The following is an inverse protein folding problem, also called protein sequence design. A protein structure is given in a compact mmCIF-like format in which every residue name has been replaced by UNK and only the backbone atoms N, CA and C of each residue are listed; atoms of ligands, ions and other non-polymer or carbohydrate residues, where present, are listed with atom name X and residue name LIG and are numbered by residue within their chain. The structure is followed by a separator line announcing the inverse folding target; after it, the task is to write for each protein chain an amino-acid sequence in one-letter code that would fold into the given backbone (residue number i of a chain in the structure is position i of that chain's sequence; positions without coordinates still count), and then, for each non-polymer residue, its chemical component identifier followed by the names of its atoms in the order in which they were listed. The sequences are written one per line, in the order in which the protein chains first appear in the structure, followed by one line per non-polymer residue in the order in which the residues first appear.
data_IF_112350831214
#
_entry.id   IF_112350831214
#
_cell.length_a   1.000
_cell.length_b   1.000
_cell.length_c   1.000
_cell.angle_alpha   90.00
_cell.angle_beta   90.00
_cell.angle_gamma   90.00
#
_symmetry.space_group_name_H-M   'P 1'
#
loop_
_entity.id
_entity.type
_entity.pdbx_description
1 polymer ?
#
# COMPACT_ATOMS: atom_id res chain seq x y z
N UNK A 1 7.35 -7.08 -5.57
CA UNK A 1 8.60 -5.98 -4.66
C UNK A 1 7.02 -5.06 -3.80
N UNK A 2 6.48 -6.01 -2.40
CA UNK A 2 6.26 -5.23 -1.51
C UNK A 2 6.00 -3.95 -1.25
N UNK A 3 5.23 -3.06 -0.68
CA UNK A 3 5.63 -1.89 -0.27
C UNK A 3 6.66 -1.83 1.16
N UNK A 4 7.67 -0.99 0.93
CA UNK A 4 8.85 -0.91 0.96
C UNK A 4 8.93 1.38 1.50
N UNK A 5 9.07 1.27 2.93
CA UNK A 5 8.92 2.73 3.60
C UNK A 5 9.47 2.34 4.88
N UNK A 6 9.48 3.42 5.49
CA UNK A 6 10.28 3.73 6.93
C UNK A 6 9.05 4.07 8.14
N UNK A 7 8.94 3.42 9.16
CA UNK A 7 7.33 3.40 9.74
C UNK A 7 8.33 4.09 10.92
N UNK A 8 7.99 5.19 11.32
CA UNK A 8 7.97 5.97 12.78
C UNK A 8 6.77 5.72 13.64
N UNK A 9 6.85 5.57 14.93
CA UNK A 9 6.38 5.15 15.96
C UNK A 9 6.14 6.04 17.15
N UNK A 10 5.24 6.45 17.62
CA UNK A 10 5.20 6.98 18.97
C UNK A 10 3.78 6.78 19.54
N UNK A 11 3.64 6.93 20.95
CA UNK A 11 2.56 6.77 22.08
C UNK A 11 0.98 7.16 20.94
N UNK A 12 0.79 7.53 20.39
CA UNK A 12 -0.34 8.41 20.00
C UNK A 12 -0.39 8.69 18.45
N UNK A 13 0.68 8.53 17.71
CA UNK A 13 1.00 8.73 16.17
C UNK A 13 1.92 7.66 15.53
N UNK A 14 1.85 7.24 13.91
CA UNK A 14 3.00 6.92 13.63
C UNK A 14 2.97 7.34 12.63
N UNK A 15 3.97 7.42 11.59
CA UNK A 15 3.98 7.95 10.33
C UNK A 15 4.78 6.60 9.48
N UNK A 16 4.78 6.13 8.54
CA UNK A 16 5.03 5.88 7.52
C UNK A 16 5.31 6.38 6.24
N UNK A 17 6.50 6.52 5.38
CA UNK A 17 6.96 7.28 4.23
C UNK A 17 7.41 6.34 3.19
N UNK A 18 6.96 6.67 2.09
CA UNK A 18 7.37 5.49 1.06
C UNK A 18 7.90 6.36 -0.25
N UNK A 19 8.30 5.84 -1.51
CA UNK A 19 8.61 6.97 -2.47
C UNK A 19 7.59 6.82 -3.07
N UNK A 20 7.37 8.42 -4.03
CA UNK A 20 6.41 8.69 -4.56
C UNK A 20 6.32 7.64 -6.16
N UNK A 21 4.80 7.02 -6.29
CA UNK A 21 4.64 6.06 -7.32
C UNK A 21 4.79 6.92 -8.76
N UNK A 22 5.25 6.28 -9.14
CA UNK A 22 5.65 6.76 -10.50
C UNK A 22 4.63 5.97 -11.41
N UNK A 23 4.17 6.36 -12.39
CA UNK A 23 4.11 5.63 -14.06
C UNK A 23 4.67 4.38 -14.39
N UNK A 24 4.03 3.26 -14.57
CA UNK A 24 4.88 2.00 -14.59
C UNK A 24 5.70 1.44 -13.74
N UNK A 25 5.35 1.49 -12.56
CA UNK A 25 5.53 0.86 -11.09
C UNK A 25 4.48 -0.01 -10.57
N UNK A 26 5.30 -0.96 -10.12
CA UNK A 26 4.36 -1.64 -9.39
C UNK A 26 4.67 -1.61 -7.65
N UNK A 27 3.50 -2.20 -7.20
CA UNK A 27 2.78 -2.07 -5.97
C UNK A 27 2.14 -3.21 -5.44
N UNK A 28 2.60 -3.95 -3.93
CA UNK A 28 1.33 -4.22 -3.35
C UNK A 28 0.91 -4.22 -2.31
N UNK A 29 -0.15 -4.29 -2.93
CA UNK A 29 -1.46 -3.45 -1.88
C UNK A 29 -2.48 -4.64 -1.07
N UNK A 30 -1.99 -5.16 0.04
CA UNK A 30 -2.99 -6.17 0.23
C UNK A 30 -2.79 -7.43 0.02
N UNK A 31 -1.74 -8.43 -0.34
CA UNK A 31 -1.27 -9.26 -1.41
C UNK A 31 -1.69 -8.95 -2.46
N UNK A 32 -2.26 -7.73 -3.24
CA UNK A 32 -2.55 -7.97 -4.69
C UNK A 32 -1.73 -7.00 -5.00
N UNK A 33 -0.95 -7.25 -6.32
CA UNK A 33 0.09 -6.78 -7.43
C UNK A 33 -0.96 -5.72 -8.33
N UNK A 34 -0.20 -4.50 -8.02
CA UNK A 34 -1.04 -3.38 -9.01
C UNK A 34 0.13 -2.53 -9.78
N UNK A 35 0.09 -2.38 -10.83
CA UNK A 35 0.60 -1.21 -11.54
C UNK A 35 0.12 -0.41 -11.89
N UNK A 36 1.07 0.84 -11.56
CA UNK A 36 0.74 2.63 -11.56
C UNK A 36 0.60 2.36 -13.49
N UNK A 37 -0.49 2.93 -13.59
CA UNK A 37 -0.79 3.38 -15.19
C UNK A 37 -0.59 5.00 -15.25
N UNK A 38 -0.49 4.91 -16.49
CA UNK A 38 0.27 5.83 -17.84
C UNK A 38 -1.48 6.67 -18.30
N UNK A 39 -1.08 7.96 -18.61
CA UNK A 39 -1.91 8.48 -19.72
C UNK A 39 -1.05 8.61 -20.91
N UNK A 40 -1.90 8.92 -22.21
CA UNK A 40 -1.49 8.71 -23.27
C UNK A 40 -0.31 9.88 -23.52
N UNK A 41 -0.46 10.73 -22.69
CA UNK A 41 0.63 12.08 -22.97
C UNK A 41 2.51 11.26 -22.19
N UNK A 42 2.23 10.76 -21.15
CA UNK A 42 3.13 9.98 -20.49
C UNK A 42 3.65 9.20 -21.22
N UNK A 43 2.79 8.21 -21.89
CA UNK A 43 3.62 6.83 -22.84
C UNK A 43 3.80 7.87 -24.15
N UNK A 44 3.74 9.23 -24.55
CA UNK A 44 4.50 9.65 -25.83
C UNK A 44 5.64 10.21 -25.50
N UNK A 45 5.14 10.62 -24.47
CA UNK A 45 6.78 11.40 -23.78
C UNK A 45 8.03 10.96 -23.53
N UNK A 46 7.42 9.39 -23.64
CA UNK A 46 8.83 8.23 -23.49
C UNK A 46 9.03 7.96 -24.76
N UNK A 47 8.34 8.09 -25.84
CA UNK A 47 8.75 8.47 -27.17
C UNK A 47 9.67 9.36 -27.47
N UNK A 48 8.85 10.68 -27.20
CA UNK A 48 9.98 11.84 -27.25
C UNK A 48 11.11 11.71 -26.49
N UNK A 49 11.02 11.11 -25.15
CA UNK A 49 12.47 11.20 -24.66
C UNK A 49 13.00 10.19 -25.20
N UNK A 50 12.81 9.02 -26.32
CA UNK A 50 13.98 8.24 -27.31
C UNK A 50 14.81 8.82 -28.02
N UNK A 51 13.76 9.62 -28.88
CA UNK A 51 14.04 10.70 -30.04
C UNK A 51 15.15 11.68 -29.34
N UNK A 52 14.92 12.42 -28.58
CA UNK A 52 15.57 13.04 -27.78
C UNK A 52 17.36 12.83 -27.48
N UNK A 53 16.96 11.69 -26.65
CA UNK A 53 18.25 11.03 -26.71
C UNK A 53 19.30 10.67 -28.28
N UNK A 54 18.19 10.21 -28.56
CA UNK A 54 19.13 9.52 -30.49
C UNK A 54 19.78 10.59 -30.91
N UNK A 55 18.88 12.01 -30.90
CA UNK A 55 19.60 13.39 -31.67
C UNK A 55 20.57 14.01 -30.72
N UNK A 56 20.91 13.71 -29.53
CA UNK A 56 21.92 14.13 -28.42
C UNK A 56 22.75 13.30 -29.04
N UNK A 57 23.02 11.90 -29.45
CA UNK A 57 24.22 10.60 -29.72
C UNK A 57 24.32 10.95 -30.92
N UNK A 58 24.00 11.17 -31.75
CA UNK A 58 24.16 11.97 -33.57
C UNK A 58 24.23 10.66 -33.99
N UNK A 59 25.21 10.61 -35.05
CA UNK A 59 25.62 10.20 -36.25
C UNK A 59 25.94 8.70 -35.89
N UNK A 60 24.68 8.01 -36.67
CA UNK A 60 25.36 6.04 -36.31
C UNK A 60 24.53 5.70 -35.19
N UNK A 61 23.98 6.24 -34.70
CA UNK A 61 23.16 5.91 -33.18
C UNK A 61 22.10 5.29 -33.76
N UNK A 62 21.22 4.81 -32.86
CA UNK A 62 19.98 4.02 -33.00
C UNK A 62 19.06 3.77 -31.73
N UNK A 63 18.02 4.14 -31.37
CA UNK A 63 17.38 3.46 -30.18
C UNK A 63 15.68 2.69 -30.26
N UNK A 64 15.24 2.08 -29.82
CA UNK A 64 14.43 0.81 -29.96
C UNK A 64 13.25 1.65 -29.11
N UNK A 65 11.98 1.76 -29.52
CA UNK A 65 11.11 1.79 -28.72
C UNK A 65 9.92 0.71 -29.27
N UNK A 66 9.51 0.30 -28.15
CA UNK A 66 8.12 -0.62 -28.08
C UNK A 66 7.07 0.08 -27.93
N UNK A 67 5.76 -0.61 -29.01
CA UNK A 67 4.59 -0.04 -28.76
C UNK A 67 3.80 -1.64 -29.22
N UNK A 68 3.04 -1.80 -27.85
CA UNK A 68 2.31 -3.27 -28.29
C UNK A 68 2.72 -4.35 -28.37
N UNK A 69 3.92 -5.00 -27.93
CA UNK A 69 4.92 -5.39 -28.50
C UNK A 69 6.04 -5.73 -29.46
N UNK A 70 5.45 -4.50 -30.51
CA UNK A 70 5.93 -4.19 -31.61
C UNK A 70 7.33 -3.69 -31.45
N UNK A 71 8.51 -3.72 -31.90
CA UNK A 71 9.66 -2.77 -31.84
C UNK A 71 9.93 -1.88 -32.77
N UNK A 72 10.19 -0.82 -32.72
CA UNK A 72 10.01 0.47 -33.69
C UNK A 72 11.68 0.89 -33.39
N UNK A 73 12.46 0.84 -34.64
CA UNK A 73 13.65 1.41 -34.33
C UNK A 73 13.61 3.16 -35.05
N UNK A 74 14.13 3.61 -34.23
CA UNK A 74 14.70 4.74 -34.67
C UNK A 74 16.11 5.05 -34.74
N UNK A 75 16.49 5.83 -36.29
CA UNK A 75 17.68 6.08 -36.52
C UNK A 75 17.80 7.49 -36.73
N UNK A 76 19.15 7.76 -36.13
CA UNK A 76 19.62 9.37 -36.21
C UNK A 76 20.12 9.78 -37.80
N UNK A 77 19.56 10.76 -38.04
CA UNK A 77 19.92 11.41 -39.56
C UNK A 77 19.74 12.69 -39.55
N UNK A 78 20.48 13.19 -40.38
CA UNK A 78 20.60 15.22 -40.27
C UNK A 78 19.36 15.91 -41.28
N UNK A 79 18.75 16.50 -40.30
CA UNK A 79 17.49 16.71 -40.99
C UNK A 79 16.24 16.29 -40.42
N UNK A 80 15.93 15.12 -39.61
CA UNK A 80 14.90 14.69 -39.27
C UNK A 80 15.42 12.86 -39.05
N UNK A 81 15.14 12.34 -37.84
CA UNK A 81 15.34 10.85 -37.51
C UNK A 81 14.24 10.50 -38.58
N UNK A 82 15.02 8.75 -38.78
CA UNK A 82 14.01 7.75 -39.48
C UNK A 82 13.56 6.70 -38.38
N UNK A 83 12.15 6.35 -38.96
CA UNK A 83 11.85 5.33 -37.71
C UNK A 83 11.51 4.38 -38.54
N UNK A 84 11.45 2.62 -38.37
CA UNK A 84 10.68 1.70 -38.95
C UNK A 84 10.53 0.96 -38.35
N UNK A 85 9.65 -0.36 -38.40
CA UNK A 85 9.28 -1.30 -37.17
C UNK A 85 10.53 -2.47 -38.32
N UNK A 86 10.09 -3.57 -36.79
CA UNK A 86 11.07 -4.61 -36.96
C UNK A 86 10.88 -5.86 -38.35
N UNK A 87 9.95 -5.33 -39.22
CA UNK A 87 10.23 -5.50 -40.31
C UNK A 87 10.52 -4.69 -41.07
N UNK A 88 11.12 -3.80 -41.23
CA UNK A 88 11.70 -3.05 -41.86
C UNK A 88 11.02 -1.60 -42.65
N UNK A 89 9.27 -1.41 -42.38
CA UNK A 89 8.96 -0.64 -43.35
C UNK A 89 8.57 0.66 -42.21
N UNK A 90 9.25 1.59 -43.19
CA UNK A 90 9.27 2.86 -42.46
C UNK A 90 8.00 3.59 -41.82
N UNK A 91 8.13 4.16 -41.06
CA UNK A 91 7.10 4.79 -40.21
C UNK A 91 7.48 6.71 -40.77
N UNK A 92 6.03 7.36 -40.80
CA UNK A 92 6.90 8.52 -42.03
C UNK A 92 7.37 9.53 -40.71
N UNK A 93 6.73 9.10 -39.61
CA UNK A 93 7.16 10.19 -38.54
C UNK A 93 7.02 9.97 -37.05
N UNK A 94 8.00 10.76 -36.31
CA UNK A 94 7.63 10.83 -35.30
C UNK A 94 6.39 10.61 -34.17
N UNK A 95 5.04 11.76 -35.34
CA UNK A 95 3.84 12.32 -34.53
C UNK A 95 3.08 10.84 -34.96
N UNK A 96 3.40 9.59 -36.30
CA UNK A 96 2.70 9.37 -36.94
C UNK A 96 2.80 7.71 -36.10
N UNK A 97 4.13 7.64 -35.27
CA UNK A 97 5.13 6.82 -34.06
C UNK A 97 3.72 6.77 -33.05
N UNK A 98 3.57 8.05 -32.62
CA UNK A 98 2.78 8.75 -31.32
C UNK A 98 1.75 8.69 -31.95
N UNK A 99 0.87 8.77 -32.81
CA UNK A 99 -0.53 8.22 -33.19
C UNK A 99 -0.89 6.83 -32.89
N UNK A 100 0.11 5.84 -33.05
CA UNK A 100 -0.19 3.86 -32.37
C UNK A 100 -0.53 4.45 -31.18
N UNK A 101 -0.39 4.96 -30.15
CA UNK A 101 -0.82 4.91 -28.56
C UNK A 101 -2.09 5.18 -28.58
N UNK A 102 -2.46 3.98 -27.73
CA UNK A 102 -4.16 4.50 -27.78
C UNK A 102 -4.05 4.13 -25.95
N UNK A 103 -5.38 4.24 -25.59
CA UNK A 103 -5.97 3.39 -24.17
C UNK A 103 -5.47 1.77 -24.54
N UNK A 104 -5.21 1.16 -23.71
CA UNK A 104 -4.59 -0.20 -23.18
C UNK A 104 -3.42 -0.26 -23.64
N UNK A 105 -3.14 0.81 -24.29
CA UNK A 105 -1.34 0.77 -25.40
C UNK A 105 -0.22 0.58 -24.63
N UNK A 106 0.50 -0.36 -24.32
CA UNK A 106 2.15 -0.48 -23.66
C UNK A 106 3.11 0.60 -24.84
N UNK A 107 3.76 1.34 -23.70
CA UNK A 107 4.72 1.92 -24.53
C UNK A 107 6.06 1.67 -23.46
N UNK A 108 7.05 0.64 -24.56
CA UNK A 108 8.90 0.58 -23.54
C UNK A 108 9.76 0.86 -24.02
N UNK A 109 10.50 1.74 -23.49
CA UNK A 109 11.31 2.09 -23.53
C UNK A 109 12.68 2.53 -22.17
N UNK A 110 14.16 1.91 -22.86
CA UNK A 110 15.39 1.58 -21.76
C UNK A 110 14.54 1.62 -20.32
N UNK A 111 14.11 0.24 -20.65
CA UNK A 111 13.72 -1.21 -19.20
C UNK A 111 12.10 -0.40 -18.64
N UNK A 112 11.88 0.47 -19.13
CA UNK A 112 10.60 1.37 -18.52
C UNK A 112 9.35 1.00 -19.57
N UNK A 113 8.36 0.22 -18.91
CA UNK A 113 7.03 -0.05 -19.32
C UNK A 113 5.94 0.63 -18.96
N UNK A 114 5.39 1.65 -19.62
CA UNK A 114 4.63 2.28 -19.78
C UNK A 114 2.55 1.71 -20.14
N UNK A 115 1.97 1.47 -18.86
CA UNK A 115 0.37 1.18 -20.08
C UNK A 115 -0.83 2.48 -19.87
N UNK A 116 -1.02 2.79 -21.08
CA UNK A 116 -2.23 3.64 -21.19
C UNK A 116 -3.45 3.38 -20.08
N UNK A 117 -4.08 4.15 -19.44
CA UNK A 117 -5.25 3.50 -18.74
C UNK A 117 -6.56 4.08 -19.97
N UNK A 118 -7.42 3.03 -19.40
CA UNK A 118 -8.79 3.52 -20.11
C UNK A 118 -9.25 3.17 -18.48
N UNK A 119 -10.03 4.49 -17.99
CA UNK A 119 -10.62 4.76 -17.16
C UNK A 119 -11.52 6.16 -17.35
N UNK A 120 -12.66 5.53 -17.21
CA UNK A 120 -13.83 6.32 -18.02
C UNK A 120 -14.90 5.70 -17.08
N UNK A 121 -15.28 4.85 -16.62
CA UNK A 121 -16.59 4.05 -16.13
C UNK A 121 -15.96 4.18 -13.65
N UNK A 122 -16.76 3.31 -13.56
CA UNK A 122 -16.86 2.90 -12.10
C UNK A 122 -16.89 4.00 -11.32
N UNK A 123 -16.61 5.11 -11.68
CA UNK A 123 -16.67 5.99 -10.58
C UNK A 123 -17.96 6.95 -10.64
N UNK A 124 -18.02 8.20 -9.46
CA UNK A 124 -19.07 8.79 -9.19
C UNK A 124 -20.37 7.87 -8.85
N UNK A 125 -21.75 8.48 -8.72
CA UNK A 125 -23.24 7.99 -8.50
C UNK A 125 -23.50 7.50 -9.01
N UNK A 126 -23.02 7.64 -10.67
CA UNK A 126 -23.84 6.91 -11.74
C UNK A 126 -22.65 5.87 -12.28
N UNK A 127 -21.58 5.63 -11.84
CA UNK A 127 -20.26 4.53 -12.21
C UNK A 127 -20.08 5.16 -13.44
N UNK A 128 -20.00 6.66 -14.26
CA UNK A 128 -20.01 6.66 -15.51
C UNK A 128 -18.64 7.93 -14.99
N UNK A 129 -17.80 8.12 -14.44
CA UNK A 129 -16.52 8.49 -13.96
C UNK A 129 -15.34 8.13 -14.06
N UNK A 130 -14.36 8.75 -13.73
CA UNK A 130 -13.20 7.67 -13.94
C UNK A 130 -12.92 7.67 -11.98
N UNK A 131 -12.67 6.09 -11.71
CA UNK A 131 -12.50 6.06 -10.16
C UNK A 131 -10.66 5.25 -10.23
N UNK A 132 -9.85 5.52 -11.07
CA UNK A 132 -8.79 5.34 -10.72
C UNK A 132 -8.31 3.92 -11.01
N UNK A 133 -9.33 3.21 -11.52
CA UNK A 133 -8.69 1.96 -12.03
C UNK A 133 -8.88 1.81 -13.68
N UNK A 134 -8.63 0.98 -14.31
CA UNK A 134 -8.29 0.93 -15.30
C UNK A 134 -9.73 -0.40 -15.73
N UNK A 135 -10.66 0.32 -17.00
CA UNK A 135 -12.21 -0.49 -17.02
C UNK A 135 -11.96 -1.46 -17.86
N UNK A 136 -10.53 -1.92 -18.21
CA UNK A 136 -9.89 -3.18 -19.13
C UNK A 136 -9.35 -4.04 -17.68
N UNK A 137 -8.13 -3.77 -17.44
CA UNK A 137 -7.32 -4.41 -16.10
C UNK A 137 -7.60 -4.22 -15.08
N UNK A 138 -7.86 -4.80 -13.99
CA UNK A 138 -8.01 -4.16 -12.51
C UNK A 138 -7.17 -4.11 -11.73
N UNK A 139 -5.92 -4.70 -12.60
CA UNK A 139 -4.35 -4.18 -11.86
C UNK A 139 -4.03 -3.39 -12.16
N UNK A 140 -3.97 -2.26 -12.91
CA UNK A 140 -4.14 -0.99 -13.59
C UNK A 140 -4.72 0.14 -12.88
N UNK A 141 -3.69 0.96 -12.32
CA UNK A 141 -4.49 1.81 -10.94
C UNK A 141 -3.62 3.12 -11.23
N UNK A 142 -4.34 4.64 -11.42
CA UNK A 142 -3.81 5.54 -11.08
C UNK A 142 -2.59 5.53 -9.43
N UNK A 143 -1.70 6.51 -9.52
CA UNK A 143 -1.19 6.74 -8.44
C UNK A 143 -1.81 7.31 -7.05
N UNK A 144 -2.55 8.22 -7.72
CA UNK A 144 -3.59 8.52 -6.22
C UNK A 144 -4.93 7.48 -5.78
N UNK A 145 -5.60 6.46 -6.87
CA UNK A 145 -6.28 5.27 -6.38
C UNK A 145 -5.27 4.69 -5.28
N UNK A 146 -3.99 4.26 -5.76
CA UNK A 146 -2.76 3.47 -5.35
C UNK A 146 -2.54 3.99 -3.63
N UNK A 147 -2.91 5.36 -3.54
CA UNK A 147 -3.25 5.82 -2.07
C UNK A 147 -3.89 5.85 -1.02
N UNK A 148 -5.23 5.73 -1.91
CA UNK A 148 -6.31 6.01 -1.27
C UNK A 148 -6.49 4.17 -0.92
N UNK A 149 -5.87 3.47 -1.55
CA UNK A 149 -5.80 1.59 -1.01
C UNK A 149 -5.09 1.53 0.10
N UNK A 150 -4.07 2.26 0.01
CA UNK A 150 -2.92 1.82 1.34
C UNK A 150 -3.46 2.83 1.99
N UNK A 151 -4.20 3.94 2.27
CA UNK A 151 -5.05 4.66 3.44
C UNK A 151 -5.78 3.63 3.83
N UNK A 152 -7.19 3.49 3.32
CA UNK A 152 -8.00 2.17 3.75
C UNK A 152 -7.17 0.78 4.22
N UNK A 153 -5.97 0.31 3.92
CA UNK A 153 -5.55 -0.74 4.34
C UNK A 153 -4.75 -0.19 5.75
N UNK A 154 -4.25 0.92 5.80
CA UNK A 154 -3.27 1.12 7.23
C UNK A 154 -4.60 1.60 8.51
N UNK A 155 -5.60 2.36 7.71
CA UNK A 155 -6.95 2.74 8.69
C UNK A 155 -7.67 1.12 8.97
N UNK A 156 -8.09 0.36 8.35
CA UNK A 156 -8.08 -0.86 8.77
C UNK A 156 -7.55 -1.46 9.64
N UNK A 157 -6.05 -1.89 9.36
CA UNK A 157 -5.33 -2.72 10.43
C UNK A 157 -4.92 -2.06 12.32
N UNK A 158 -5.27 -0.64 11.80
CA UNK A 158 -5.25 0.42 13.16
C UNK A 158 -6.45 0.67 13.65
N UNK A 159 -7.30 -0.05 12.95
CA UNK A 159 -8.34 0.05 13.75
C UNK A 159 -9.09 -0.80 14.68
N UNK A 160 -8.44 -1.90 14.58
CA UNK A 160 -9.00 -3.42 15.52
C UNK A 160 -8.41 -2.94 16.86
N UNK A 161 -9.81 -3.43 17.51
CA UNK A 161 -10.06 -2.98 19.05
C UNK A 161 -10.01 -1.76 19.09
N UNK A 162 -10.01 -0.71 18.50
CA UNK A 162 -10.70 0.49 18.70
C UNK A 162 -11.75 1.38 18.97
N UNK A 163 -12.24 0.74 20.15
CA UNK A 163 -14.04 0.96 19.63
C UNK A 163 -14.48 2.50 20.42
N UNK A 164 -13.73 3.45 21.29
CA UNK A 164 -14.14 4.94 21.54
C UNK A 164 -13.15 5.57 20.98
N UNK A 165 -12.62 5.58 20.38
CA UNK A 165 -12.05 6.49 19.22
C UNK A 165 -11.26 5.25 17.86
N UNK A 166 -11.69 5.93 16.41
CA UNK A 166 -11.15 5.00 15.64
C UNK A 166 -9.51 5.56 15.40
N UNK A 167 -9.09 4.87 14.75
CA UNK A 167 -7.47 5.57 13.64
C UNK A 167 -8.17 6.28 12.67
N UNK A 168 -7.46 7.39 12.22
CA UNK A 168 -7.40 8.08 10.81
C UNK A 168 -5.82 8.09 10.08
N UNK A 169 -6.14 8.12 8.78
CA UNK A 169 -5.03 7.90 8.44
C UNK A 169 -4.82 9.35 7.22
N UNK A 170 -3.92 10.01 7.40
CA UNK A 170 -3.80 11.12 6.47
C UNK A 170 -2.73 11.17 5.41
N UNK A 171 -2.58 11.55 4.23
CA UNK A 171 -1.44 11.38 3.60
C UNK A 171 -1.07 12.73 3.24
N UNK A 172 0.22 12.97 2.66
CA UNK A 172 0.93 13.55 2.34
C UNK A 172 2.46 13.39 1.77
N UNK A 173 2.65 14.91 1.69
CA UNK A 173 4.47 14.59 0.81
C UNK A 173 5.07 15.38 1.83
N UNK A 174 6.68 14.98 1.98
CA UNK A 174 7.72 15.49 3.17
C UNK A 174 8.59 16.25 1.96
N UNK A 175 9.59 16.81 2.42
CA UNK A 175 10.47 18.07 2.26
C UNK A 175 11.34 16.89 0.79
N UNK A 176 11.21 15.60 0.80
CA UNK A 176 12.66 15.48 -0.15
C UNK A 176 11.03 14.86 -1.22
N UNK A 177 9.90 15.31 -0.93
CA UNK A 177 9.23 14.73 -1.98
C UNK A 177 8.99 13.52 -2.08
N UNK A 178 8.55 12.86 -1.00
CA UNK A 178 8.25 11.10 -0.36
C UNK A 178 6.79 11.56 -0.01
N UNK A 179 5.90 9.99 -0.58
CA UNK A 179 4.94 10.18 0.21
C UNK A 179 4.78 9.81 1.50
N UNK A 180 3.64 10.24 2.03
CA UNK A 180 3.58 10.50 4.00
C UNK A 180 2.37 9.51 4.03
N UNK A 181 2.39 9.14 5.03
CA UNK A 181 0.97 8.30 5.81
C UNK A 181 0.95 8.68 7.69
N UNK A 182 0.53 9.55 7.77
CA UNK A 182 0.61 10.03 8.98
C UNK A 182 -1.22 9.03 10.13
N UNK A 183 -0.65 8.37 10.49
CA UNK A 183 -1.47 7.47 11.47
C UNK A 183 -1.64 7.81 12.81
N UNK A 184 -3.04 8.29 13.15
CA UNK A 184 -3.38 8.73 14.04
C UNK A 184 -4.05 7.55 14.96
N UNK A 185 -3.45 6.96 16.01
CA UNK A 185 -4.15 5.67 16.59
C UNK A 185 -5.32 5.82 17.14
N UNK A 186 -6.27 5.14 16.75
CA UNK A 186 -7.34 4.87 17.98
C UNK A 186 -7.23 4.39 19.29
N UNK A 187 -7.93 4.34 19.65
CA UNK A 187 -8.14 3.80 21.66
C UNK A 187 -9.55 3.11 22.11
N UNK A 188 -9.03 2.01 22.74
CA UNK A 188 -10.35 1.88 23.55
C UNK A 188 -10.42 1.82 25.36
N UNK A 189 -11.01 2.26 25.88
CA UNK A 189 -11.05 2.36 27.36
C UNK A 189 -11.28 1.28 27.56
N UNK A 190 -10.59 0.68 28.98
CA UNK A 190 -10.21 -0.86 29.49
C UNK A 190 -10.51 -0.73 30.97
N UNK A 191 -11.35 -1.38 31.69
CA UNK A 191 -10.76 -1.98 32.99
C UNK A 191 -9.11 -1.80 33.61
N UNK A 192 -8.95 -0.94 34.89
CA UNK A 192 -7.85 -0.96 35.46
C UNK A 192 -8.10 -2.59 35.75
N UNK A 193 -6.50 -3.00 36.30
CA UNK A 193 -6.25 -4.01 36.63
C UNK A 193 -7.05 -4.48 37.88
N UNK A 194 -7.76 -5.41 38.49
CA UNK A 194 -7.37 -5.75 40.07
C UNK A 194 -6.35 -6.15 40.48
N UNK A 195 -5.89 -5.82 41.69
CA UNK A 195 -4.93 -6.12 42.25
C UNK A 195 -5.34 -6.10 43.92
N UNK A 196 -5.27 -7.12 44.41
CA UNK A 196 -5.12 -7.72 45.83
C UNK A 196 -4.05 -8.16 46.16
N UNK A 197 -3.99 -7.97 47.87
CA UNK A 197 -3.27 -8.88 48.41
C UNK A 197 -3.49 -9.93 49.42
N UNK A 198 -3.24 -11.46 49.48
CA UNK A 198 -3.73 -12.53 50.01
C UNK A 198 -2.91 -12.56 51.06
N UNK A 199 -3.38 -12.58 52.34
CA UNK A 199 -2.39 -13.26 53.48
C UNK A 199 -2.48 -14.61 53.59
N UNK A 200 -0.93 -15.03 53.74
CA UNK A 200 -0.47 -16.75 53.80
C UNK A 200 0.57 -16.62 54.71
N UNK A 201 -0.26 -17.59 55.97
CA UNK A 201 0.60 -17.39 57.03
C UNK A 201 0.29 -17.47 58.28
N UNK A 202 0.61 -18.00 59.73
CA UNK A 202 0.12 -18.01 60.62
C UNK A 202 0.31 -16.49 61.35
N UNK A 203 0.98 -15.87 61.10
CA UNK A 203 1.70 -14.61 61.30
C UNK A 203 1.31 -13.32 60.78
N UNK A 204 0.85 -12.55 61.69
CA UNK A 204 0.07 -11.23 61.27
C UNK A 204 0.91 -10.09 60.64
N UNK A 205 2.45 -10.37 59.87
CA UNK A 205 3.32 -9.87 59.59
C UNK A 205 3.14 -9.19 57.93
N UNK A 206 3.77 -8.12 57.92
CA UNK A 206 3.42 -7.39 56.25
C UNK A 206 4.06 -8.14 55.23
N UNK A 207 4.99 -9.14 55.56
CA UNK A 207 5.76 -10.20 54.51
C UNK A 207 4.92 -11.15 54.39
N UNK A 208 4.10 -11.82 54.90
CA UNK A 208 3.24 -12.73 54.85
C UNK A 208 1.95 -12.22 54.03
N UNK A 209 2.34 -12.00 52.77
CA UNK A 209 1.05 -11.49 51.30
C UNK A 209 1.65 -11.91 50.30
N UNK A 210 0.86 -12.55 49.62
CA UNK A 210 1.18 -12.43 47.81
C UNK A 210 0.09 -11.56 47.21
N UNK A 211 0.79 -11.22 46.68
CA UNK A 211 0.29 -9.89 45.59
C UNK A 211 -0.52 -10.99 44.46
N UNK A 212 -1.89 -10.20 44.30
CA UNK A 212 -2.62 -11.38 42.94
C UNK A 212 -3.18 -9.88 42.04
N UNK A 213 -2.62 -9.88 40.76
CA UNK A 213 -3.40 -9.02 39.98
C UNK A 213 -3.92 -9.98 38.58
N UNK A 214 -4.94 -9.71 38.43
CA UNK A 214 -6.21 -9.94 37.61
C UNK A 214 -6.94 -8.73 36.48
N UNK A 215 -6.10 -8.90 35.43
CA UNK A 215 -6.50 -7.93 34.25
C UNK A 215 -8.11 -8.23 33.95
N UNK A 216 -8.68 -7.07 33.30
CA UNK A 216 -9.74 -7.19 32.50
C UNK A 216 -9.48 -8.60 31.59
N UNK A 217 -10.36 -9.13 31.08
CA UNK A 217 -10.85 -9.82 30.26
C UNK A 217 -12.08 -9.88 29.27
N UNK A 218 -12.69 -8.51 29.26
CA UNK A 218 -13.62 -8.05 28.26
C UNK A 218 -13.10 -7.87 26.95
N UNK A 219 -13.88 -8.18 25.81
CA UNK A 219 -13.32 -8.01 24.60
C UNK A 219 -12.70 -6.89 23.88
N UNK A 220 -13.02 -5.38 24.78
CA UNK A 220 -11.80 -4.44 24.74
C UNK A 220 -10.48 -4.73 25.44
N UNK A 221 -10.44 -5.13 26.19
CA UNK A 221 -9.08 -5.52 26.82
C UNK A 221 -8.38 -6.52 27.10
N UNK A 222 -8.87 -7.41 25.66
CA UNK A 222 -8.39 -8.73 24.87
C UNK A 222 -8.43 -7.81 23.77
N UNK A 223 -8.70 -6.62 23.21
CA UNK A 223 -8.79 -6.06 21.79
C UNK A 223 -9.25 -6.20 20.72
N UNK A 224 -10.27 -7.24 20.38
CA UNK A 224 -11.15 -8.12 20.07
C UNK A 224 -12.66 -7.59 19.95
N UNK A 225 -12.93 -6.40 20.56
CA UNK A 225 -14.16 -5.92 20.38
C UNK A 225 -13.88 -5.38 18.93
N UNK A 226 -14.86 -4.96 18.25
CA UNK A 226 -15.30 -4.61 16.99
C UNK A 226 -14.75 -5.27 15.86
N UNK A 227 -13.81 -6.55 15.72
CA UNK A 227 -13.37 -6.85 14.32
C UNK A 227 -14.45 -7.48 13.72
N UNK A 228 -14.24 -7.51 12.57
CA UNK A 228 -14.49 -7.52 11.55
C UNK A 228 -13.92 -8.24 10.67
N UNK A 229 -14.51 -9.10 9.46
CA UNK A 229 -14.20 -10.04 8.65
C UNK A 229 -14.58 -9.95 7.58
N UNK A 230 -15.25 -8.54 7.00
CA UNK A 230 -16.38 -8.47 6.11
C UNK A 230 -15.54 -7.29 5.44
N UNK A 231 -14.50 -7.92 4.26
CA UNK A 231 -13.80 -6.91 3.70
C UNK A 231 -13.94 -8.16 1.87
N UNK A 232 -13.48 -7.09 1.03
CA UNK A 232 -13.54 -7.42 -0.61
C UNK A 232 -11.75 -8.21 -0.54
N UNK A 233 -11.11 -8.15 0.19
CA UNK A 233 -9.27 -8.59 -0.22
C UNK A 233 -9.12 -9.72 0.77
N UNK A 234 -10.06 -9.97 1.62
CA UNK A 234 -9.54 -11.50 3.07
C UNK A 234 -8.59 -10.84 4.04
N UNK A 235 -7.88 -9.47 4.08
CA UNK A 235 -6.88 -9.16 4.76
C UNK A 235 -7.45 -8.69 6.07
N UNK A 236 -9.11 -8.37 6.33
CA UNK A 236 -9.56 -8.39 7.75
C UNK A 236 -9.78 -9.46 8.33
N UNK A 237 -10.24 -10.58 7.27
CA UNK A 237 -10.04 -12.22 8.54
C UNK A 237 -8.06 -12.74 9.12
N UNK A 238 -6.94 -12.05 7.86
CA UNK A 238 -6.03 -12.27 8.34
C UNK A 238 -5.28 -11.42 9.97
N UNK A 239 -5.96 -10.03 10.08
CA UNK A 239 -5.44 -9.19 11.21
C UNK A 239 -6.65 -9.58 12.44
N UNK A 240 -7.72 -10.30 11.71
CA UNK A 240 -8.61 -10.72 13.11
C UNK A 240 -7.75 -12.01 13.61
N UNK A 241 -7.31 -13.14 12.65
CA UNK A 241 -6.54 -14.05 13.25
C UNK A 241 -5.54 -13.71 14.09
N UNK A 242 -4.45 -12.28 13.94
CA UNK A 242 -4.09 -12.18 14.59
C UNK A 242 -4.16 -11.55 15.73
N UNK A 243 -5.20 -11.00 16.19
CA UNK A 243 -5.63 -10.32 17.00
C UNK A 243 -6.68 -10.92 17.93
N UNK A 244 -6.77 -12.23 17.43
CA UNK A 244 -7.32 -13.33 18.27
C UNK A 244 -5.81 -14.36 19.13
N UNK A 245 -5.28 -14.42 18.10
CA UNK A 245 -3.74 -14.70 18.84
C UNK A 245 -3.50 -14.28 19.74
N UNK A 246 -3.12 -13.00 19.84
CA UNK A 246 -2.89 -12.12 20.60
C UNK A 246 -3.73 -12.42 21.71
N UNK A 247 -5.54 -12.24 22.00
CA UNK A 247 -6.01 -12.53 22.98
C UNK A 247 -6.16 -13.52 23.35
N UNK A 248 -6.02 -15.17 23.02
CA UNK A 248 -5.36 -16.14 23.07
C UNK A 248 -4.15 -15.95 24.24
N UNK A 249 -2.94 -15.54 23.61
CA UNK A 249 -1.82 -15.30 24.40
C UNK A 249 -2.16 -14.92 25.84
N UNK A 250 -2.98 -13.37 25.82
CA UNK A 250 -3.11 -12.48 27.03
C UNK A 250 -4.05 -13.68 27.94
N UNK A 251 -5.14 -14.56 27.90
CA UNK A 251 -5.90 -15.37 28.79
C UNK A 251 -5.08 -16.12 29.12
N UNK A 252 -4.04 -17.17 28.41
CA UNK A 252 -3.20 -18.16 28.73
C UNK A 252 -1.86 -17.88 29.60
N UNK A 253 -1.35 -16.48 29.58
CA UNK A 253 -0.11 -15.55 30.71
C UNK A 253 -1.23 -15.02 31.89
N UNK A 254 -2.00 -14.92 31.92
CA UNK A 254 -3.00 -14.58 33.21
C UNK A 254 -3.35 -15.86 33.83
N UNK A 255 -4.36 -17.01 33.21
CA UNK A 255 -4.07 -18.53 33.70
C UNK A 255 -2.58 -18.69 33.96
N UNK A 256 -1.50 -18.52 33.58
CA UNK A 256 -0.65 -18.82 34.21
C UNK A 256 0.09 -18.60 35.38
N UNK A 257 -0.16 -17.21 35.75
CA UNK A 257 0.09 -16.46 36.14
C UNK A 257 -1.28 -16.17 37.88
N UNK A 258 -2.10 -16.77 37.49
CA UNK A 258 -3.10 -17.63 38.88
C UNK A 258 -2.91 -18.82 39.31
N UNK A 259 -2.51 -19.67 38.47
CA UNK A 259 -1.70 -21.46 38.88
C UNK A 259 -0.48 -20.95 39.30
N UNK A 260 0.39 -19.98 39.19
CA UNK A 260 1.27 -19.64 40.31
C UNK A 260 0.83 -19.26 41.73
N UNK A 261 0.30 -18.54 41.46
CA UNK A 261 -0.53 -18.12 42.54
C UNK A 261 -1.25 -19.20 43.42
N UNK A 262 -2.35 -19.76 43.31
CA UNK A 262 -2.72 -21.00 43.63
C UNK A 262 -1.66 -22.00 44.38
N UNK A 263 -1.07 -22.23 43.19
CA UNK A 263 0.44 -23.45 43.94
C UNK A 263 1.37 -22.58 45.08
N UNK A 264 1.19 -21.50 45.19
CA UNK A 264 1.21 -20.66 46.15
C UNK A 264 0.86 -21.30 47.86
N UNK A 265 -0.33 -20.66 47.88
CA UNK A 265 -1.55 -20.55 48.55
C UNK A 265 -1.40 -22.25 49.11
#
# INVERSE_FOLDING_TARGET
AGLKGTLTDSAKSGTFVMDTLSEGDKITIAGKEYKIGSSTTDATNLIDKADKELTAAGAGSTKDVEIDGKKYTLTFKTGGNTIADAEGNAVADLNTLKGKVKEGSSVGYDGKTLTVMNDKLGGGTDGKTADGIDDDDSSIITAARAKDLIKAELTAANNIGTVDEKATVEDGVDADGKTTFEIHKGYATVANTLSFNLHVGADADMTNKINVEIDSMDSASLGIKGLSIMDDSGNAATYAVDAISDAISKVSSQRSSLGAVQNRL
#
